data_IF_964920345306
#
_entry.id   IF_964920345306
#
_cell.length_a   1.000
_cell.length_b   1.000
_cell.length_c   1.000
_cell.angle_alpha   90.00
_cell.angle_beta   90.00
_cell.angle_gamma   90.00
#
_symmetry.space_group_name_H-M   'P 1'
#
loop_
_entity.id
_entity.type
_entity.pdbx_description
1 polymer ?
#
# COMPACT_ATOMS: atom_id res chain seq x y z
N UNK A 1 -16.51 32.20 -14.95
CA UNK A 1 -17.43 31.33 -14.73
C UNK A 1 -16.74 30.10 -15.60
N UNK A 2 -16.58 29.05 -14.55
CA UNK A 2 -16.22 27.65 -14.76
C UNK A 2 -17.17 26.78 -15.16
N UNK A 3 -16.93 26.37 -16.47
CA UNK A 3 -18.27 25.49 -17.33
C UNK A 3 -18.38 24.26 -16.38
N UNK A 4 -19.74 24.06 -15.50
CA UNK A 4 -19.55 23.01 -15.10
C UNK A 4 -19.99 21.77 -15.70
N UNK A 5 -19.32 21.74 -16.93
CA UNK A 5 -18.82 20.18 -17.58
C UNK A 5 -17.40 20.05 -17.13
N UNK A 6 -16.69 21.29 -17.46
CA UNK A 6 -15.08 21.11 -16.00
C UNK A 6 -15.05 20.87 -14.95
N UNK A 7 -15.94 21.40 -14.01
CA UNK A 7 -16.16 20.91 -12.96
C UNK A 7 -16.15 19.43 -12.21
N UNK A 8 -17.57 18.68 -13.83
CA UNK A 8 -17.56 17.35 -13.59
C UNK A 8 -16.28 16.05 -13.71
N UNK A 9 -16.23 16.72 -15.31
CA UNK A 9 -14.80 16.36 -15.29
C UNK A 9 -13.78 15.78 -14.61
N UNK A 10 -13.42 17.01 -13.90
CA UNK A 10 -12.11 16.95 -12.68
C UNK A 10 -12.65 16.40 -11.38
N UNK A 11 -13.99 16.13 -10.72
CA UNK A 11 -14.43 15.24 -10.30
C UNK A 11 -14.37 13.83 -10.78
N UNK A 12 -14.60 13.10 -11.71
CA UNK A 12 -14.14 12.05 -11.88
C UNK A 12 -12.79 11.55 -11.84
N UNK A 13 -12.17 12.55 -12.73
CA UNK A 13 -10.46 12.20 -12.40
C UNK A 13 -10.52 12.03 -11.51
N UNK A 14 -10.94 12.84 -10.08
CA UNK A 14 -10.21 12.90 -8.94
C UNK A 14 -10.96 11.39 -7.99
N UNK A 15 -12.14 11.15 -8.26
CA UNK A 15 -12.81 10.17 -7.95
C UNK A 15 -12.23 8.12 -9.15
N UNK A 16 -11.70 8.63 -9.83
CA UNK A 16 -10.92 7.31 -10.56
C UNK A 16 -9.48 7.22 -9.92
N UNK A 17 -8.80 8.26 -9.68
CA UNK A 17 -7.62 8.24 -9.11
C UNK A 17 -7.68 7.56 -7.95
N UNK A 18 -8.54 8.06 -6.69
CA UNK A 18 -8.28 7.19 -6.11
C UNK A 18 -8.59 5.78 -5.65
N UNK A 19 -10.08 5.71 -6.91
CA UNK A 19 -10.07 4.13 -6.88
C UNK A 19 -9.10 3.36 -6.97
N UNK A 20 -8.51 4.68 -8.22
CA UNK A 20 -7.33 3.50 -8.55
C UNK A 20 -6.32 2.54 -7.35
N UNK A 21 -5.98 4.09 -6.62
CA UNK A 21 -4.89 4.31 -5.43
C UNK A 21 -5.39 2.88 -4.20
N UNK A 22 -6.78 2.69 -3.94
CA UNK A 22 -7.23 1.95 -3.07
C UNK A 22 -7.34 1.02 -3.48
N UNK A 23 -7.79 0.33 -4.91
CA UNK A 23 -8.04 -1.05 -5.45
C UNK A 23 -6.30 -1.65 -5.83
N UNK A 24 -5.59 -0.65 -5.74
CA UNK A 24 -3.99 -1.35 -6.00
C UNK A 24 -3.69 -1.96 -4.46
N UNK A 25 -3.70 -0.62 -3.51
CA UNK A 25 -3.24 -1.00 -2.09
C UNK A 25 -3.73 -2.73 -1.59
N UNK A 26 -5.43 -2.85 -2.19
CA UNK A 26 -5.94 -3.96 -1.35
C UNK A 26 -5.54 -5.30 -2.51
N UNK A 27 -5.65 -5.46 -3.42
CA UNK A 27 -5.19 -6.39 -4.63
C UNK A 27 -3.69 -6.54 -4.58
N UNK A 28 -3.24 -5.62 -4.83
CA UNK A 28 -1.42 -5.79 -5.32
C UNK A 28 -0.60 -5.94 -3.89
N UNK A 29 -0.70 -5.44 -3.22
CA UNK A 29 0.00 -4.88 -1.90
C UNK A 29 0.73 -6.30 -1.38
N UNK A 30 -0.69 -7.55 -1.05
CA UNK A 30 -0.45 -8.38 -0.23
C UNK A 30 0.44 -9.87 -1.29
N UNK A 31 0.22 -9.95 -2.51
CA UNK A 31 1.09 -10.66 -2.88
C UNK A 31 2.58 -10.43 -3.74
N UNK A 32 2.43 -8.79 -3.65
CA UNK A 32 4.27 -8.17 -3.73
C UNK A 32 4.56 -8.07 -2.42
N UNK A 33 3.82 -8.37 -1.23
CA UNK A 33 4.57 -8.05 0.16
C UNK A 33 5.39 -9.95 0.41
N UNK A 34 4.16 -10.92 0.05
CA UNK A 34 4.64 -11.85 -0.42
C UNK A 34 6.25 -12.65 -1.23
N UNK A 35 5.77 -11.89 -2.14
CA UNK A 35 7.08 -12.45 -3.26
C UNK A 35 8.13 -11.22 -3.11
N UNK A 36 7.93 -10.39 -2.02
CA UNK A 36 9.19 -9.49 -1.85
C UNK A 36 9.72 -10.49 -0.70
N UNK A 37 8.65 -10.94 0.32
CA UNK A 37 9.48 -11.60 1.63
C UNK A 37 10.33 -13.27 0.94
N UNK A 38 9.93 -13.56 0.01
CA UNK A 38 10.48 -14.75 -0.74
C UNK A 38 11.75 -14.83 -1.32
N UNK A 39 11.70 -13.44 -1.78
CA UNK A 39 12.83 -12.68 -2.50
C UNK A 39 14.12 -12.63 -1.29
N UNK A 40 13.68 -11.88 -0.48
CA UNK A 40 14.28 -11.65 0.72
C UNK A 40 14.93 -12.82 1.66
N UNK A 41 14.71 -14.32 1.31
CA UNK A 41 14.32 -15.41 2.09
C UNK A 41 13.86 -15.27 3.86
N UNK A 42 12.99 -14.69 3.83
CA UNK A 42 12.70 -14.26 4.96
C UNK A 42 11.56 -15.26 5.51
N UNK A 43 11.96 -16.28 7.27
CA UNK A 43 11.09 -17.29 7.73
C UNK A 43 9.41 -16.71 7.78
N UNK A 44 8.59 -17.89 7.64
CA UNK A 44 6.99 -17.31 7.43
C UNK A 44 6.89 -17.01 8.98
N UNK A 45 5.49 -15.85 8.99
CA UNK A 45 5.62 -15.40 10.66
C UNK A 45 4.66 -16.02 10.99
N UNK A 46 4.37 -17.88 10.60
CA UNK A 46 3.31 -18.86 11.91
C UNK A 46 4.50 -20.19 11.77
N UNK A 47 4.79 -20.50 12.95
CA UNK A 47 5.00 -21.88 13.47
C UNK A 47 5.05 -21.70 14.85
N UNK A 48 5.25 -20.75 15.59
CA UNK A 48 5.67 -20.62 17.03
C UNK A 48 3.92 -20.45 17.82
N UNK A 49 3.80 -21.69 18.08
CA UNK A 49 2.46 -21.65 19.49
C UNK A 49 2.15 -20.40 20.28
N UNK A 50 1.37 -20.12 20.58
CA UNK A 50 0.87 -18.71 21.48
C UNK A 50 1.77 -19.45 22.75
N UNK A 51 1.90 -20.07 23.44
CA UNK A 51 2.25 -20.24 24.78
C UNK A 51 4.37 -20.01 24.47
N UNK A 52 4.96 -19.87 23.62
CA UNK A 52 6.40 -19.88 23.41
C UNK A 52 6.73 -18.34 23.82
N UNK A 53 7.44 -18.32 24.76
CA UNK A 53 8.39 -16.92 24.98
C UNK A 53 9.56 -16.75 23.86
N UNK A 54 8.93 -16.80 23.21
CA UNK A 54 9.95 -15.94 21.96
C UNK A 54 10.41 -14.72 22.15
N UNK A 55 12.03 -14.57 22.32
CA UNK A 55 12.30 -13.19 22.25
C UNK A 55 12.52 -13.11 20.55
N UNK A 56 11.29 -12.92 19.88
CA UNK A 56 10.93 -12.96 18.72
C UNK A 56 11.66 -11.37 18.25
N UNK A 57 12.54 -11.34 17.58
CA UNK A 57 12.84 -10.35 17.07
C UNK A 57 11.86 -9.40 15.67
N UNK A 58 10.96 -8.81 17.18
CA UNK A 58 9.91 -8.71 15.73
C UNK A 58 9.01 -7.53 15.40
N UNK A 59 10.25 -6.78 15.51
CA UNK A 59 9.66 -5.62 14.38
C UNK A 59 10.50 -5.63 13.27
N UNK A 60 11.87 -5.23 13.04
CA UNK A 60 12.20 -4.96 11.36
C UNK A 60 11.84 -6.37 10.50
N UNK A 61 11.52 -7.21 10.67
CA UNK A 61 11.57 -8.47 9.53
C UNK A 61 10.23 -8.78 9.24
N UNK A 62 9.14 -8.23 9.48
CA UNK A 62 7.90 -8.59 9.38
C UNK A 62 7.44 -6.89 8.68
N UNK A 63 7.96 -6.24 8.79
CA UNK A 63 7.40 -4.76 7.72
C UNK A 63 8.21 -4.53 6.21
N UNK A 64 9.05 -4.79 6.47
CA UNK A 64 10.06 -5.05 5.53
C UNK A 64 9.73 -5.40 4.27
N UNK A 65 8.73 -6.65 3.94
CA UNK A 65 7.95 -6.68 2.56
C UNK A 65 6.95 -6.31 2.18
N UNK A 66 6.14 -5.47 3.40
CA UNK A 66 5.36 -4.29 3.55
C UNK A 66 5.54 -2.87 2.74
N UNK A 67 6.43 -2.90 3.44
CA UNK A 67 7.55 -1.52 3.29
C UNK A 67 8.17 -1.70 1.87
N UNK A 68 8.56 -2.58 1.27
CA UNK A 68 8.63 -2.46 -0.26
C UNK A 68 8.03 -2.46 -1.17
N UNK A 69 7.00 -3.36 -0.90
CA UNK A 69 5.71 -3.38 -1.60
C UNK A 69 4.88 -2.35 -1.68
N UNK A 70 5.26 -1.26 -0.68
CA UNK A 70 4.32 -0.18 -0.27
C UNK A 70 5.51 1.27 -1.44
N UNK A 71 6.60 1.03 -1.06
CA UNK A 71 7.73 1.58 -2.05
C UNK A 71 7.35 1.76 -3.78
N UNK A 72 7.20 0.10 -4.07
CA UNK A 72 7.29 -0.38 -5.54
C UNK A 72 5.75 0.19 -6.10
N UNK A 73 4.82 -0.10 -4.82
CA UNK A 73 3.42 0.79 -5.87
C UNK A 73 3.54 2.11 -5.76
N UNK A 74 4.16 2.84 -5.32
CA UNK A 74 4.63 4.62 -5.51
C UNK A 74 5.25 4.89 -6.36
N UNK A 75 5.54 4.12 -7.07
CA UNK A 75 6.75 3.99 -8.44
C UNK A 75 5.78 4.84 -9.84
N UNK A 76 4.05 3.93 -9.39
CA UNK A 76 3.00 4.43 -10.36
C UNK A 76 2.52 5.81 -10.15
N UNK A 77 2.76 6.26 -8.85
CA UNK A 77 2.14 7.39 -8.61
C UNK A 77 3.53 8.87 -8.76
N UNK A 78 4.14 8.52 -8.31
CA UNK A 78 5.31 9.04 -9.04
C UNK A 78 5.16 9.76 -10.50
N UNK A 79 5.64 8.75 -11.40
CA UNK A 79 5.12 8.56 -13.09
C UNK A 79 4.02 9.61 -13.00
N UNK A 80 2.57 9.64 -12.64
CA UNK A 80 2.23 10.13 -13.15
C UNK A 80 2.18 11.73 -12.18
N UNK A 81 3.06 12.02 -11.27
CA UNK A 81 3.20 13.70 -10.43
C UNK A 81 4.27 14.53 -11.66
N UNK A 82 5.50 13.87 -12.25
CA UNK A 82 6.17 14.39 -12.90
C UNK A 82 5.04 14.74 -14.46
N UNK A 83 4.45 14.77 -15.34
CA UNK A 83 3.79 15.25 -16.15
C UNK A 83 2.50 16.40 -15.38
N UNK A 84 3.18 17.39 -15.84
CA UNK A 84 1.68 18.61 -15.60
C UNK A 84 0.63 18.20 -15.49
N UNK A 85 0.09 17.40 -16.71
CA UNK A 85 -1.20 17.18 -17.34
C UNK A 85 -1.64 16.07 -16.75
N UNK A 86 -1.06 15.49 -15.95
CA UNK A 86 -1.48 13.97 -15.00
C UNK A 86 -1.27 14.60 -13.48
N UNK A 87 -0.53 15.20 -12.51
CA UNK A 87 -0.35 15.65 -11.55
C UNK A 87 -0.94 15.53 -10.65
N UNK A 88 -2.51 16.00 -11.02
CA UNK A 88 -3.75 15.70 -10.06
C UNK A 88 -4.10 14.37 -9.59
N UNK A 89 -4.14 13.31 -10.85
CA UNK A 89 -4.16 12.17 -10.40
C UNK A 89 -2.86 11.36 -9.95
N UNK A 90 -2.04 11.65 -10.08
CA UNK A 90 -0.83 11.50 -9.37
C UNK A 90 -0.80 11.89 -7.90
N UNK A 91 -1.28 12.42 -7.55
CA UNK A 91 -1.37 12.99 -6.62
C UNK A 91 -2.80 12.34 -5.37
N UNK A 92 -3.89 11.93 -6.61
CA UNK A 92 -4.79 11.58 -5.65
C UNK A 92 -4.45 10.42 -5.82
N UNK A 93 -3.85 9.47 -6.38
CA UNK A 93 -3.73 8.33 -6.02
C UNK A 93 -2.43 7.84 -4.99
N UNK A 94 -1.54 8.45 -5.07
CA UNK A 94 -0.18 8.97 -3.99
C UNK A 94 -1.07 9.20 -2.44
N UNK A 95 -2.36 9.87 -2.50
CA UNK A 95 -2.71 10.38 -1.34
C UNK A 95 -3.63 8.61 -0.61
N UNK A 96 -4.37 7.78 -1.56
CA UNK A 96 -5.06 7.22 -1.64
C UNK A 96 -4.50 5.98 -1.27
N UNK A 97 -3.65 5.42 -1.84
CA UNK A 97 -2.80 4.74 -1.77
C UNK A 97 -2.03 4.80 -0.30
N UNK A 98 -1.16 5.76 -0.30
CA UNK A 98 -0.56 5.69 1.24
C UNK A 98 -1.47 5.27 2.19
N UNK A 99 -3.41 6.10 2.51
CA UNK A 99 -3.70 5.51 3.20
C UNK A 99 -4.18 4.23 3.21
N UNK A 100 -4.83 3.84 2.26
CA UNK A 100 -4.91 2.42 1.85
C UNK A 100 -3.94 1.07 2.46
N UNK A 101 -2.90 1.97 1.51
CA UNK A 101 -2.02 0.71 1.82
C UNK A 101 -1.59 0.60 3.28
N UNK A 102 -0.72 2.00 3.70
CA UNK A 102 -0.47 1.97 5.13
C UNK A 102 -1.47 1.54 6.04
N UNK A 103 -2.91 1.36 5.86
CA UNK A 103 -4.04 0.75 6.38
C UNK A 103 -3.54 -0.75 6.06
N UNK A 104 -3.58 -1.56 5.24
CA UNK A 104 -3.51 -2.77 4.98
C UNK A 104 -2.19 -3.45 5.75
N UNK A 105 -0.68 -2.69 5.36
CA UNK A 105 0.22 -2.82 6.07
C UNK A 105 -0.04 -2.86 7.54
N UNK A 106 -0.41 -2.36 7.77
CA UNK A 106 -0.73 -2.25 10.02
C UNK A 106 -1.38 -3.74 9.90
N UNK A 107 -2.47 -3.46 9.48
CA UNK A 107 -3.46 -4.70 9.74
C UNK A 107 -3.13 -5.66 9.95
N UNK A 108 -2.39 -5.77 8.68
CA UNK A 108 -1.57 -7.07 8.29
C UNK A 108 -0.42 -7.07 9.17
N UNK A 109 0.24 -6.26 9.53
CA UNK A 109 1.22 -6.35 10.51
C UNK A 109 0.46 -6.96 12.06
N UNK A 110 -0.30 -6.29 12.37
CA UNK A 110 -1.57 -6.76 13.49
C UNK A 110 -1.62 -8.13 13.15
N UNK A 111 -2.29 -8.88 12.59
CA UNK A 111 -2.04 -10.27 12.23
C UNK A 111 -1.13 -11.02 12.41
N UNK A 112 -0.14 -10.53 12.01
CA UNK A 112 1.22 -11.65 11.63
C UNK A 112 1.62 -11.42 13.27
N UNK A 113 1.75 -10.40 13.91
CA UNK A 113 1.73 -10.12 15.40
C UNK A 113 1.79 -10.70 16.60
N UNK A 114 0.26 -11.40 15.97
CA UNK A 114 -0.45 -12.17 17.17
C UNK A 114 -1.10 -11.12 18.22
N UNK A 115 -1.55 -10.10 17.90
CA UNK A 115 -2.17 -9.14 18.96
C UNK A 115 -3.61 -8.97 18.26
N UNK A 116 -4.26 -9.92 17.63
CA UNK A 116 -5.75 -9.97 17.61
C UNK A 116 -5.96 -11.54 17.21
#
# INVERSE_FOLDING_TARGET
MTDVRTVRARKLVDAVAVAAGVLLALVAMPPLAGTSRDWLGLPEPTAAPLDYPQSRPLIATYWLPWLVAWVVLMIPAIALIVPVRTRRFGVGYAIAFAVAGGTVGLVACWFTWGLG
#
